data_IF_643728287049
#
_entry.id   IF_643728287049
#
_cell.length_a   1.000
_cell.length_b   1.000
_cell.length_c   1.000
_cell.angle_alpha   90.00
_cell.angle_beta   90.00
_cell.angle_gamma   90.00
#
_symmetry.space_group_name_H-M   'P 1'
#
loop_
_entity.id
_entity.type
_entity.pdbx_description
1 polymer ?
#
# COMPACT_ATOMS: atom_id res chain seq x y z
N UNK A 1 0.52 27.48 -3.71
CA UNK A 1 1.78 27.32 -4.03
C UNK A 1 1.41 26.13 -5.10
N UNK A 2 1.59 26.40 -6.81
CA UNK A 2 1.05 25.46 -7.65
C UNK A 2 2.10 24.22 -7.43
N UNK A 3 1.79 23.16 -7.04
CA UNK A 3 2.48 21.86 -6.89
C UNK A 3 2.60 21.63 -8.30
N UNK A 4 4.11 21.17 -8.71
CA UNK A 4 4.49 20.15 -10.10
C UNK A 4 3.68 19.01 -9.91
N UNK A 5 3.05 18.96 -11.31
CA UNK A 5 2.48 17.29 -11.45
C UNK A 5 3.60 16.47 -11.17
N UNK A 6 3.08 15.00 -10.56
CA UNK A 6 4.23 14.15 -10.09
C UNK A 6 3.76 12.84 -10.85
N UNK A 7 4.75 12.43 -11.33
CA UNK A 7 4.81 11.14 -12.41
C UNK A 7 4.72 9.67 -11.85
N UNK A 8 4.18 8.32 -11.84
CA UNK A 8 4.42 7.70 -10.72
C UNK A 8 4.16 6.84 -11.56
N UNK A 9 4.80 5.44 -11.47
CA UNK A 9 4.77 4.06 -12.45
C UNK A 9 4.15 3.11 -10.93
N UNK A 10 3.44 1.98 -12.24
CA UNK A 10 3.24 0.97 -11.04
C UNK A 10 4.36 -0.43 -11.22
N UNK A 11 4.94 -0.81 -10.52
CA UNK A 11 5.47 -2.12 -9.87
C UNK A 11 4.89 -3.40 -10.72
N UNK A 12 5.93 -4.02 -11.48
CA UNK A 12 5.41 -5.66 -12.74
C UNK A 12 5.82 -6.07 -11.08
N UNK A 13 4.72 -6.08 -9.90
CA UNK A 13 4.71 -7.38 -8.90
C UNK A 13 3.85 -8.59 -9.55
N UNK A 14 2.85 -8.20 -10.61
CA UNK A 14 2.59 -9.43 -11.46
C UNK A 14 2.56 -9.27 -12.86
N UNK A 15 3.84 -9.28 -13.06
CA UNK A 15 4.12 -9.03 -14.39
C UNK A 15 3.43 -8.41 -15.36
N UNK A 16 3.72 -7.68 -16.69
CA UNK A 16 3.47 -6.37 -17.48
C UNK A 16 1.75 -6.75 -17.68
N UNK A 17 1.05 -5.86 -17.21
CA UNK A 17 -0.45 -6.17 -17.87
C UNK A 17 -0.69 -6.35 -19.11
N UNK A 18 0.08 -5.90 -20.37
CA UNK A 18 0.18 -5.76 -21.57
C UNK A 18 0.48 -7.27 -22.37
N UNK A 19 1.36 -8.02 -21.49
CA UNK A 19 1.35 -9.87 -21.48
C UNK A 19 0.09 -10.50 -21.23
N UNK A 20 -1.31 -9.74 -20.74
CA UNK A 20 -2.22 -10.81 -20.70
C UNK A 20 -3.15 -10.45 -22.16
N UNK A 21 -2.62 -9.56 -22.91
CA UNK A 21 -3.33 -8.98 -24.35
C UNK A 21 -2.36 -9.43 -25.29
N UNK A 22 -1.05 -9.12 -25.34
CA UNK A 22 -0.23 -9.21 -26.32
C UNK A 22 0.65 -10.35 -26.35
N UNK A 23 0.64 -11.24 -27.43
CA UNK A 23 1.48 -12.37 -27.17
C UNK A 23 2.57 -12.69 -27.62
N UNK A 24 3.12 -11.21 -27.83
CA UNK A 24 4.43 -10.95 -28.27
C UNK A 24 4.78 -10.40 -27.01
N UNK A 25 4.89 -10.18 -26.11
CA UNK A 25 4.83 -9.21 -24.55
C UNK A 25 5.09 -11.05 -23.92
N UNK A 26 5.98 -11.10 -23.56
CA UNK A 26 6.72 -12.44 -22.18
C UNK A 26 5.69 -12.01 -20.80
N UNK A 27 5.39 -12.66 -20.43
CA UNK A 27 4.50 -12.56 -18.69
C UNK A 27 5.77 -12.53 -17.86
N UNK A 28 6.33 -11.78 -17.00
CA UNK A 28 7.86 -11.52 -16.03
C UNK A 28 7.46 -10.96 -15.18
N UNK A 29 6.67 -11.82 -14.13
CA UNK A 29 6.71 -11.47 -12.43
C UNK A 29 8.23 -11.78 -11.73
N UNK A 30 9.07 -11.56 -12.34
CA UNK A 30 10.49 -11.76 -11.61
C UNK A 30 11.00 -10.52 -10.77
N UNK A 31 11.72 -10.69 -9.61
CA UNK A 31 12.27 -9.26 -8.81
C UNK A 31 12.96 -8.93 -9.73
N UNK A 32 14.13 -9.29 -10.52
CA UNK A 32 15.13 -8.87 -11.73
C UNK A 32 14.26 -7.91 -12.78
N UNK A 33 13.23 -8.26 -12.89
CA UNK A 33 12.30 -7.66 -14.08
C UNK A 33 11.81 -5.72 -13.34
N UNK A 34 11.01 -6.53 -12.12
CA UNK A 34 10.63 -5.47 -11.02
C UNK A 34 11.52 -4.45 -10.81
N UNK A 35 12.60 -5.09 -10.17
CA UNK A 35 13.96 -3.66 -10.04
C UNK A 35 14.68 -3.05 -11.37
N UNK A 36 14.36 -3.76 -12.44
CA UNK A 36 15.15 -2.94 -13.84
C UNK A 36 14.35 -1.93 -13.50
N UNK A 37 12.66 -2.03 -13.71
CA UNK A 37 11.60 -0.78 -14.47
C UNK A 37 12.48 -0.25 -13.00
N UNK A 38 11.92 -0.21 -11.97
CA UNK A 38 11.86 0.50 -10.86
C UNK A 38 13.34 1.48 -10.80
N UNK A 39 14.41 0.91 -10.97
CA UNK A 39 15.98 1.65 -10.86
C UNK A 39 15.35 2.52 -12.42
N UNK A 40 15.30 1.97 -13.87
CA UNK A 40 15.29 2.92 -14.45
C UNK A 40 13.85 3.88 -14.67
N UNK A 41 13.51 3.68 -14.21
CA UNK A 41 11.86 4.94 -13.82
C UNK A 41 12.14 6.28 -13.13
N UNK A 42 13.44 5.19 -11.90
CA UNK A 42 14.05 5.93 -10.51
C UNK A 42 15.13 7.31 -11.51
N UNK A 43 16.31 6.39 -12.41
CA UNK A 43 16.69 7.55 -13.74
C UNK A 43 16.00 8.30 -14.50
N UNK A 44 14.98 7.80 -15.28
CA UNK A 44 13.93 8.62 -15.86
C UNK A 44 13.75 9.97 -15.33
N UNK A 45 13.53 9.87 -13.89
CA UNK A 45 12.86 11.64 -13.32
C UNK A 45 11.00 11.05 -12.62
N UNK A 46 11.15 10.12 -12.50
CA UNK A 46 9.48 9.70 -11.98
C UNK A 46 9.43 10.06 -10.69
N UNK A 47 8.49 10.59 -10.22
CA UNK A 47 8.66 10.69 -8.73
C UNK A 47 7.78 9.21 -7.40
N UNK A 48 7.15 8.85 -7.78
CA UNK A 48 6.93 7.46 -7.41
C UNK A 48 6.48 6.31 -8.31
N UNK A 49 6.50 5.08 -7.33
CA UNK A 49 6.11 3.78 -7.34
C UNK A 49 5.59 3.12 -6.83
N UNK A 50 3.99 2.52 -7.45
CA UNK A 50 3.08 1.97 -6.53
C UNK A 50 3.46 0.16 -6.46
N UNK A 51 3.42 -0.18 -5.61
CA UNK A 51 3.96 -1.75 -5.66
C UNK A 51 2.24 -2.50 -5.41
N UNK A 52 1.61 -3.18 -5.73
CA UNK A 52 0.11 -4.04 -5.90
C UNK A 52 0.32 -4.99 -4.53
N UNK A 53 -0.58 -5.09 -3.92
CA UNK A 53 -0.97 -6.37 -2.84
C UNK A 53 -1.35 -7.22 -2.80
N UNK A 54 -1.04 -8.48 -3.07
CA UNK A 54 -1.95 -9.95 -3.04
C UNK A 54 -0.35 -10.83 -3.14
N UNK A 55 -1.33 -11.72 -2.38
CA UNK A 55 -1.14 -13.38 -2.38
C UNK A 55 -1.31 -14.15 -3.31
N UNK A 56 -2.04 -13.88 -3.94
CA UNK A 56 -2.20 -15.08 -5.49
C UNK A 56 -2.54 -13.84 -6.03
N UNK A 57 -1.67 -14.23 -7.70
CA UNK A 57 -2.07 -13.69 -8.62
C UNK A 57 -3.45 -13.04 -9.50
N UNK A 58 -4.14 -11.93 -9.30
CA UNK A 58 -5.41 -10.97 -9.75
C UNK A 58 -5.58 -11.61 -11.15
N UNK A 59 -4.83 -11.96 -12.27
CA UNK A 59 -5.43 -11.71 -13.00
C UNK A 59 -5.86 -13.54 -13.60
N UNK A 60 -4.43 -14.19 -13.24
CA UNK A 60 -4.49 -15.47 -13.60
C UNK A 60 -3.89 -16.24 -12.43
N UNK A 61 -4.63 -17.02 -11.40
CA UNK A 61 -3.98 -17.81 -10.10
C UNK A 61 -2.74 -18.72 -10.37
N UNK A 62 -2.53 -19.23 -11.55
CA UNK A 62 -1.15 -20.04 -11.65
C UNK A 62 0.07 -19.41 -12.54
N UNK A 63 -0.31 -18.27 -12.40
CA UNK A 63 0.80 -16.73 -13.00
C UNK A 63 2.08 -16.08 -11.72
N UNK A 64 2.93 -16.11 -11.70
CA UNK A 64 4.06 -15.59 -10.57
C UNK A 64 3.37 -14.48 -10.15
N UNK A 65 3.72 -14.14 -8.75
CA UNK A 65 3.02 -12.80 -8.23
C UNK A 65 4.12 -12.90 -6.88
N UNK A 66 5.12 -11.42 -7.33
CA UNK A 66 6.01 -10.97 -5.97
C UNK A 66 5.04 -10.61 -4.74
N UNK A 67 5.40 -10.78 -3.43
CA UNK A 67 5.32 -9.97 -2.22
C UNK A 67 5.65 -8.38 -2.30
N UNK A 68 4.65 -7.76 -1.97
CA UNK A 68 4.93 -7.00 -1.96
C UNK A 68 5.55 -5.78 -1.08
N UNK A 69 5.35 -6.29 0.35
CA UNK A 69 6.16 -5.61 1.44
C UNK A 69 7.97 -5.87 1.51
N UNK A 70 8.18 -6.90 0.93
CA UNK A 70 9.22 -7.16 0.67
C UNK A 70 10.08 -6.96 -0.16
N UNK A 71 9.18 -7.14 -1.79
CA UNK A 71 9.92 -6.03 -2.94
C UNK A 71 9.93 -4.57 -2.57
N UNK A 72 8.57 -4.12 -1.45
CA UNK A 72 9.29 -2.45 -0.99
C UNK A 72 11.02 -2.33 -0.62
N UNK A 73 10.99 -3.39 0.20
CA UNK A 73 12.20 -3.02 1.38
C UNK A 73 12.88 -3.23 0.53
N UNK A 74 13.20 -3.89 -0.28
CA UNK A 74 14.40 -4.34 -1.41
C UNK A 74 14.59 -3.00 -1.99
N UNK A 75 13.34 -2.79 -2.67
CA UNK A 75 13.35 -0.74 -3.42
C UNK A 75 13.81 -0.14 -2.97
N UNK A 76 13.65 -0.05 -1.24
CA UNK A 76 13.97 1.06 -0.73
C UNK A 76 15.11 1.22 -0.53
N UNK A 77 16.28 -0.05 -0.23
CA UNK A 77 17.53 0.11 -0.27
C UNK A 77 17.90 -0.02 -1.19
N UNK A 78 17.14 0.08 -2.39
CA UNK A 78 18.25 -0.06 -3.80
C UNK A 78 17.96 1.60 -4.59
N UNK A 79 16.83 2.31 -4.28
CA UNK A 79 16.66 3.98 -5.23
C UNK A 79 16.95 4.45 -3.55
N UNK A 80 16.93 5.69 -4.38
CA UNK A 80 17.42 6.99 -3.29
C UNK A 80 16.59 8.31 -3.06
N UNK A 81 15.81 8.22 -3.99
CA UNK A 81 14.84 9.40 -4.47
C UNK A 81 13.36 9.21 -4.59
N UNK A 82 13.31 7.90 -5.51
CA UNK A 82 11.57 7.60 -5.69
C UNK A 82 10.71 7.24 -4.46
N UNK A 83 9.68 7.80 -4.57
CA UNK A 83 8.62 7.71 -3.64
C UNK A 83 8.00 6.30 -3.62
N UNK A 84 8.47 5.43 -2.35
CA UNK A 84 7.54 3.68 -2.70
C UNK A 84 6.53 3.82 -1.93
N UNK A 85 5.04 3.49 -2.74
CA UNK A 85 3.78 3.37 -2.21
C UNK A 85 3.45 1.97 -2.42
N UNK A 86 3.62 1.33 -1.05
CA UNK A 86 3.02 -0.15 -1.12
C UNK A 86 1.35 -0.54 -0.25
N UNK A 87 0.50 -1.16 -1.67
CA UNK A 87 -0.67 -1.35 -0.97
C UNK A 87 -0.57 -2.09 -0.04
N UNK A 88 -2.23 -2.16 0.85
CA UNK A 88 -2.15 -2.89 2.13
C UNK A 88 -3.48 -2.81 2.41
N UNK A 89 -3.85 -4.49 2.26
CA UNK A 89 -5.38 -4.80 3.01
C UNK A 89 -5.40 -5.29 4.54
N UNK A 90 -5.95 -4.61 5.14
CA UNK A 90 -6.13 -4.95 6.80
C UNK A 90 -6.21 -6.07 7.32
N UNK A 91 -7.20 -7.17 6.81
CA UNK A 91 -7.10 -8.40 6.85
C UNK A 91 -5.86 -8.60 7.02
N UNK A 92 -4.87 -8.54 6.22
CA UNK A 92 -3.72 -9.89 5.80
C UNK A 92 -2.89 -9.32 7.38
N UNK A 93 -2.70 -8.28 7.94
CA UNK A 93 -1.87 -8.09 8.81
C UNK A 93 -2.45 -7.46 10.31
N UNK A 94 -1.91 -8.02 11.70
CA UNK A 94 -2.39 -7.17 12.43
C UNK A 94 -1.83 -5.60 12.13
N UNK A 95 -2.43 -4.42 12.92
CA UNK A 95 -2.07 -2.90 12.89
C UNK A 95 -0.75 -2.87 13.81
N UNK A 96 -0.25 -3.30 14.65
CA UNK A 96 1.27 -3.61 15.19
C UNK A 96 1.87 -3.92 14.34
N UNK A 97 2.17 -5.01 13.78
CA UNK A 97 2.90 -5.43 12.90
C UNK A 97 2.90 -4.45 11.94
N UNK A 98 2.17 -4.53 11.18
CA UNK A 98 2.37 -3.46 9.76
C UNK A 98 2.62 -2.34 10.52
N UNK A 99 2.61 -1.14 11.51
CA UNK A 99 3.18 -0.68 11.56
C UNK A 99 4.58 -0.41 11.69
N UNK A 100 5.14 -1.64 12.42
CA UNK A 100 6.11 -1.89 12.65
C UNK A 100 7.07 -2.07 11.23
N UNK A 101 6.32 -3.13 10.78
CA UNK A 101 7.34 -2.79 8.98
C UNK A 101 7.52 -1.59 8.94
N UNK A 102 6.56 -0.72 8.49
CA UNK A 102 5.94 0.63 7.90
C UNK A 102 7.31 0.98 8.40
N UNK A 103 7.41 1.40 9.60
CA UNK A 103 8.93 2.63 10.46
C UNK A 103 10.28 1.47 9.75
N UNK A 104 10.01 0.20 9.69
CA UNK A 104 11.66 -0.35 8.94
C UNK A 104 11.67 0.11 7.66
N UNK A 105 11.17 0.35 6.54
CA UNK A 105 11.04 1.00 5.33
C UNK A 105 10.93 1.94 5.10
N UNK A 106 10.37 2.81 5.94
CA UNK A 106 10.45 4.28 6.11
C UNK A 106 11.71 4.58 6.15
N UNK A 107 12.73 3.55 7.75
CA UNK A 107 14.03 3.85 7.62
C UNK A 107 14.96 3.55 6.72
N UNK A 108 14.45 2.49 6.01
CA UNK A 108 15.88 2.57 4.87
C UNK A 108 15.86 2.75 3.83
N UNK A 109 14.31 3.49 3.38
CA UNK A 109 14.11 4.38 2.41
C UNK A 109 14.37 5.75 2.53
N UNK A 110 14.99 6.61 3.88
CA UNK A 110 14.99 7.52 4.41
C UNK A 110 13.73 8.33 3.78
N UNK A 111 12.55 8.24 4.74
CA UNK A 111 11.14 9.27 4.49
C UNK A 111 10.60 9.13 3.29
N UNK A 112 10.96 7.85 2.55
CA UNK A 112 10.26 8.04 0.95
C UNK A 112 9.29 7.25 1.11
N UNK A 113 8.31 6.23 1.97
CA UNK A 113 7.92 5.06 1.88
C UNK A 113 6.22 5.56 2.42
N UNK A 114 5.54 5.50 1.31
CA UNK A 114 3.83 5.20 1.96
C UNK A 114 3.47 4.14 2.34
N UNK A 115 2.17 4.06 2.50
CA UNK A 115 1.26 3.12 2.53
C UNK A 115 0.10 3.31 1.68
N UNK A 116 -0.57 2.57 0.82
CA UNK A 116 -1.62 2.87 0.13
C UNK A 116 -2.99 1.51 0.64
N UNK A 117 -3.78 2.20 1.56
CA UNK A 117 -4.92 1.24 2.22
C UNK A 117 -6.07 1.08 1.21
N UNK A 118 -6.11 0.29 0.85
CA UNK A 118 -7.44 -0.88 -0.22
C UNK A 118 -7.96 -1.79 1.13
N UNK A 119 -9.22 -1.28 0.77
CA UNK A 119 -10.25 -2.20 2.00
C UNK A 119 -11.12 -3.14 1.17
N UNK A 120 -11.17 -3.00 -0.11
CA UNK A 120 -12.04 -4.24 -0.47
C UNK A 120 -12.15 -4.40 -2.15
N UNK A 121 -10.78 -4.95 -2.17
CA UNK A 121 -10.60 -6.11 -3.49
C UNK A 121 -9.72 -6.99 -3.38
N UNK A 122 -9.91 -7.69 -4.00
CA UNK A 122 -10.03 -9.60 -4.30
C UNK A 122 -10.46 -10.50 -3.26
N UNK A 123 -11.70 -9.91 -2.96
CA UNK A 123 -12.27 -10.97 -2.02
C UNK A 123 -11.80 -12.79 -1.92
N UNK A 124 -12.10 -13.37 -2.97
CA UNK A 124 -11.53 -14.62 -3.35
C UNK A 124 -10.36 -15.06 -3.00
N UNK A 125 -9.41 -14.05 -3.08
CA UNK A 125 -8.11 -14.64 -2.49
C UNK A 125 -8.09 -14.48 -1.03
N UNK A 126 -8.51 -13.84 -0.24
CA UNK A 126 -8.70 -13.73 0.99
C UNK A 126 -9.48 -15.29 1.77
N UNK A 127 -10.75 -15.22 0.99
CA UNK A 127 -11.67 -16.67 1.40
C UNK A 127 -10.84 -18.02 0.79
N UNK A 128 -10.34 -18.30 0.09
CA UNK A 128 -9.14 -19.42 -0.50
C UNK A 128 -7.86 -19.21 0.60
N UNK A 129 -7.78 -18.50 1.26
CA UNK A 129 -6.54 -18.59 2.31
C UNK A 129 -7.07 -18.46 3.32
N UNK A 130 -8.30 -18.64 3.77
CA UNK A 130 -9.19 -18.60 5.01
C UNK A 130 -9.15 -17.60 6.27
N UNK A 131 -8.78 -16.41 5.43
CA UNK A 131 -9.13 -15.07 6.38
C UNK A 131 -10.25 -14.58 5.80
N UNK A 132 -11.17 -14.35 7.07
CA UNK A 132 -12.07 -13.68 6.90
C UNK A 132 -12.48 -12.41 6.27
N UNK A 133 -13.25 -12.49 5.53
CA UNK A 133 -13.69 -10.91 4.67
C UNK A 133 -15.36 -10.70 5.16
N UNK A 134 -15.25 -9.24 5.81
CA UNK A 134 -16.89 -9.01 6.19
C UNK A 134 -17.23 -8.23 5.35
N UNK A 135 -18.61 -8.28 5.53
CA UNK A 135 -19.68 -7.25 4.86
C UNK A 135 -19.59 -6.29 4.35
N UNK A 136 -19.92 -5.06 3.62
CA UNK A 136 -19.21 -3.74 3.17
C UNK A 136 -18.98 -2.91 4.35
N UNK A 137 -19.99 -2.44 5.34
CA UNK A 137 -20.03 -1.63 6.22
C UNK A 137 -18.87 -2.22 7.51
N UNK A 138 -19.10 -3.40 7.98
CA UNK A 138 -18.48 -3.93 9.00
C UNK A 138 -17.20 -3.73 7.97
N UNK A 139 -16.39 -3.99 7.27
CA UNK A 139 -15.13 -4.24 6.45
C UNK A 139 -14.35 -2.79 6.65
N UNK A 140 -15.31 -1.43 6.29
CA UNK A 140 -15.22 -0.45 6.24
C UNK A 140 -15.00 0.17 8.43
N UNK A 141 -15.46 -0.23 9.18
CA UNK A 141 -15.71 0.18 10.38
C UNK A 141 -14.05 -0.77 11.06
N UNK A 142 -13.77 -2.01 10.48
CA UNK A 142 -12.54 -2.59 10.70
C UNK A 142 -11.26 -1.99 9.96
N UNK A 143 -11.72 -1.35 9.28
CA UNK A 143 -10.47 -0.82 8.23
C UNK A 143 -10.22 0.76 9.04
N UNK A 144 -11.20 1.20 9.27
CA UNK A 144 -11.27 2.48 10.23
C UNK A 144 -10.54 2.36 11.74
N UNK A 145 -11.22 1.23 12.05
CA UNK A 145 -10.34 1.19 13.74
C UNK A 145 -8.55 0.30 13.67
N UNK A 146 -7.85 -0.22 12.25
CA UNK A 146 -7.05 -0.52 12.13
C UNK A 146 -6.15 0.64 11.53
N UNK A 147 -6.16 1.08 10.72
CA UNK A 147 -5.41 2.44 10.71
C UNK A 147 -5.47 3.67 11.78
N UNK A 148 -6.39 3.66 12.66
CA UNK A 148 -6.42 4.44 13.73
C UNK A 148 -5.32 3.70 14.80
N UNK A 149 -4.69 2.28 15.00
CA UNK A 149 -4.02 1.91 15.49
C UNK A 149 -2.42 2.55 14.71
N UNK A 150 -2.28 2.05 13.52
CA UNK A 150 -1.34 1.84 12.62
C UNK A 150 -0.75 3.69 13.12
N UNK A 151 -1.23 4.47 12.46
CA UNK A 151 -1.51 5.36 12.26
C UNK A 151 -0.89 6.14 13.61
N UNK A 152 -1.10 5.94 14.66
CA UNK A 152 -0.73 6.15 16.12
C UNK A 152 0.51 5.27 16.39
N UNK A 153 0.65 4.26 16.18
CA UNK A 153 1.75 4.04 16.59
C UNK A 153 3.05 4.53 15.71
N UNK A 154 2.93 4.24 14.45
CA UNK A 154 3.58 5.36 13.35
C UNK A 154 3.98 6.30 13.92
N UNK A 155 3.23 7.70 14.24
CA UNK A 155 3.39 8.63 15.06
C UNK A 155 4.57 8.29 16.33
N UNK A 156 4.40 7.27 16.98
CA UNK A 156 6.08 6.81 17.78
C UNK A 156 4.58 6.98 19.18
N UNK A 157 3.76 7.49 18.88
CA UNK A 157 2.36 7.32 20.25
C UNK A 157 2.66 5.91 21.25
N UNK A 158 2.55 6.13 22.54
CA UNK A 158 2.37 5.27 23.41
C UNK A 158 0.59 4.94 23.14
N UNK A 159 0.07 3.97 22.66
CA UNK A 159 -1.45 3.42 21.93
C UNK A 159 -1.82 2.43 23.69
N UNK A 160 -2.61 3.14 23.72
CA UNK A 160 -3.94 2.24 24.03
C UNK A 160 -5.50 2.70 23.67
N UNK A 161 -5.59 0.95 23.21
CA UNK A 161 -7.04 1.57 22.00
C UNK A 161 -7.47 0.10 22.63
N UNK A 162 -9.06 0.51 22.58
CA UNK A 162 -10.16 -0.68 22.63
C UNK A 162 -11.65 0.10 22.04
N UNK A 163 -10.93 -0.77 20.80
CA UNK A 163 -12.52 -1.52 19.63
C UNK A 163 -13.14 -2.33 19.67
N UNK A 164 -13.73 -2.09 18.69
CA UNK A 164 -14.54 -3.74 18.44
C UNK A 164 -13.86 -5.22 18.01
N UNK A 165 -12.72 -4.59 17.20
CA UNK A 165 -11.58 -5.55 16.90
C UNK A 165 -10.49 -5.60 17.05
N UNK A 166 -9.94 -4.47 17.74
CA UNK A 166 -8.31 -4.21 18.51
C UNK A 166 -8.30 -4.02 19.54
N UNK A 167 -7.80 -4.86 20.63
CA UNK A 167 -7.69 -4.46 22.04
C UNK A 167 -5.60 -4.03 21.90
N UNK A 168 -5.31 -3.01 22.15
CA UNK A 168 -4.00 -2.70 21.87
C UNK A 168 -4.14 -1.98 23.35
N UNK A 169 -2.77 -2.63 24.35
CA UNK A 169 -2.92 -1.94 25.38
C UNK A 169 -1.40 -1.43 25.90
N UNK A 170 -0.96 -0.21 26.06
CA UNK A 170 0.16 0.49 26.71
C UNK A 170 1.28 0.16 25.92
N UNK A 171 1.12 -0.07 24.43
CA UNK A 171 1.75 -0.26 23.07
C UNK A 171 2.59 0.92 22.84
N UNK A 172 3.71 0.84 22.30
CA UNK A 172 5.08 1.46 21.73
C UNK A 172 5.68 0.92 21.24
N UNK A 173 6.38 1.69 19.48
CA UNK A 173 6.92 1.52 19.10
C UNK A 173 8.39 1.78 19.11
N UNK A 174 9.58 1.15 18.55
CA UNK A 174 11.05 1.34 18.46
C UNK A 174 12.01 1.02 17.90
N UNK A 175 12.92 2.03 17.13
CA UNK A 175 12.58 3.01 16.79
C UNK A 175 11.44 3.90 16.04
N UNK A 176 11.33 4.69 16.08
CA UNK A 176 10.03 5.65 15.93
C UNK A 176 10.37 5.86 14.92
N UNK A 177 9.83 6.62 14.01
CA UNK A 177 10.03 7.63 12.44
C UNK A 177 11.24 8.57 13.01
N UNK A 178 12.04 8.47 12.02
CA UNK A 178 13.41 9.70 12.44
C UNK A 178 13.40 10.73 11.15
N UNK A 179 12.16 10.64 10.15
CA UNK A 179 12.58 11.91 9.07
C UNK A 179 11.32 12.84 9.20
N UNK A 180 10.13 12.22 9.05
CA UNK A 180 8.92 13.02 9.41
C UNK A 180 7.81 12.38 10.63
N UNK A 181 6.88 12.92 11.03
CA UNK A 181 5.64 12.31 11.58
C UNK A 181 5.17 11.14 11.29
N UNK A 182 5.08 10.56 10.47
CA UNK A 182 4.87 9.70 10.05
C UNK A 182 4.78 8.83 8.49
N UNK A 183 5.23 7.67 8.21
CA UNK A 183 4.62 7.80 6.34
C UNK A 183 3.81 7.63 6.41
N UNK A 184 3.68 8.34 4.35
CA UNK A 184 2.33 8.77 3.97
C UNK A 184 1.10 7.88 4.07
N UNK A 185 0.12 8.26 3.82
CA UNK A 185 -1.32 7.23 4.12
C UNK A 185 -1.80 7.23 2.69
N UNK A 186 -1.66 7.06 1.58
CA UNK A 186 -2.97 6.98 0.58
C UNK A 186 -3.99 6.29 0.91
N UNK A 187 -5.28 6.78 0.28
CA UNK A 187 -6.31 5.80 0.72
C UNK A 187 -6.79 5.65 -0.64
N UNK A 188 -7.45 4.69 -1.16
CA UNK A 188 -8.08 4.04 -2.23
C UNK A 188 -9.69 4.32 -2.34
N UNK A 189 -10.45 3.96 -3.18
CA UNK A 189 -11.96 3.60 -3.61
C UNK A 189 -12.86 5.00 -3.70
N UNK A 190 -13.60 5.08 -4.01
CA UNK A 190 -14.40 5.92 -4.34
C UNK A 190 -15.95 6.20 -4.01
N UNK A 191 -16.25 4.68 -3.31
CA UNK A 191 -17.70 4.97 -2.03
C UNK A 191 -17.74 6.06 -1.13
N UNK A 192 -18.78 6.35 -0.59
CA UNK A 192 -18.97 7.55 0.84
C UNK A 192 -17.76 7.28 1.49
N UNK A 193 -18.31 6.14 2.64
CA UNK A 193 -17.26 5.46 3.38
C UNK A 193 -16.04 5.37 3.21
N UNK A 194 -15.17 5.26 1.88
CA UNK A 194 -14.16 5.32 1.46
C UNK A 194 -13.40 6.80 1.83
N UNK A 195 -14.34 7.76 1.02
CA UNK A 195 -14.23 8.91 0.94
C UNK A 195 -13.94 9.57 2.36
N UNK A 196 -15.02 9.51 3.17
CA UNK A 196 -14.87 9.94 4.74
C UNK A 196 -13.84 9.27 5.63
N UNK A 197 -12.98 7.86 5.14
CA UNK A 197 -11.85 7.49 5.43
C UNK A 197 -10.63 8.20 5.02
N UNK A 198 -10.90 9.05 3.79
CA UNK A 198 -9.54 9.32 2.76
C UNK A 198 -9.68 10.85 3.86
N UNK A 199 -10.51 11.69 3.76
CA UNK A 199 -11.12 12.76 4.66
C UNK A 199 -10.32 12.29 6.87
N UNK A 200 -10.34 11.14 7.04
CA UNK A 200 -10.12 11.39 8.31
C UNK A 200 -8.52 10.77 8.57
N UNK A 201 -8.21 10.11 7.80
CA UNK A 201 -7.23 9.13 7.87
C UNK A 201 -6.18 9.96 6.45
N UNK A 202 -6.50 9.58 5.22
CA UNK A 202 -5.50 9.78 4.60
C UNK A 202 -5.19 11.06 4.30
N UNK A 203 -3.33 11.10 3.65
CA UNK A 203 -2.59 12.02 3.70
C UNK A 203 -3.19 12.57 1.58
N UNK A 204 -3.26 11.46 0.76
CA UNK A 204 -3.81 11.38 -0.27
C UNK A 204 -4.54 10.86 -1.04
N UNK A 205 -5.76 11.17 -1.57
CA UNK A 205 -6.60 10.37 -1.87
C UNK A 205 -6.25 9.18 -3.87
N UNK A 206 -6.52 8.05 -3.91
CA UNK A 206 -6.00 7.53 -4.99
C UNK A 206 -7.62 7.05 -6.03
N UNK A 207 -7.90 7.72 -7.01
CA UNK A 207 -9.37 7.47 -7.73
C UNK A 207 -8.59 6.94 -8.94
N UNK A 208 -9.46 5.73 -9.31
CA UNK A 208 -9.25 5.32 -10.45
C UNK A 208 -9.00 5.88 -12.06
N UNK A 209 -8.03 6.00 -13.03
CA UNK A 209 -8.72 6.78 -14.34
C UNK A 209 -10.06 6.85 -14.73
N UNK A 210 -10.72 7.98 -14.94
CA UNK A 210 -12.08 7.68 -15.14
C UNK A 210 -12.16 9.34 -16.23
N UNK A 211 -13.01 9.73 -17.05
CA UNK A 211 -13.61 10.88 -17.22
C UNK A 211 -13.60 11.39 -16.53
N UNK A 212 -13.44 12.90 -17.01
CA UNK A 212 -13.23 14.56 -15.79
C UNK A 212 -14.63 14.69 -15.52
N UNK A 213 -15.59 14.87 -16.28
CA UNK A 213 -16.60 14.73 -16.13
C UNK A 213 -17.56 14.19 -14.61
N UNK A 214 -17.05 12.89 -14.29
CA UNK A 214 -16.95 11.67 -13.77
C UNK A 214 -16.50 11.92 -12.22
N UNK A 215 -15.51 12.54 -12.59
CA UNK A 215 -13.99 12.90 -11.11
C UNK A 215 -15.13 14.32 -10.25
N UNK A 216 -15.17 12.98 -8.89
CA UNK A 216 -15.93 14.02 -7.56
C UNK A 216 -15.25 15.21 -6.89
#
# INVERSE_FOLDING_TARGET
MSSAIRFGIWALVHGSRGALQDPDEPYDASWERNRALVLEAEALGYDSTLIAQHTINPHQEDLDQLEAWTASAALAALTSRIEIITAIKPYLFHPVVLAKMALQIENISRGRFGINLVNAWNKPELEKAGIGFAEHDARYAYGREWITVVERLMRGERVTYKGDHFDVRDYVLRPGDLYRARPAIYVGGESGPARDLVAGHGDVWFINGQPLADTA
#
